data_IF_117598712411
#
_entry.id   IF_117598712411
#
_cell.length_a   1.000
_cell.length_b   1.000
_cell.length_c   1.000
_cell.angle_alpha   90.00
_cell.angle_beta   90.00
_cell.angle_gamma   90.00
#
_symmetry.space_group_name_H-M   'P 1'
#
loop_
_entity.id
_entity.type
_entity.pdbx_description
1 polymer ?
#
# COMPACT_ATOMS: atom_id res chain seq x y z
N UNK A 1 -14.14 -27.67 -9.18
CA UNK A 1 -13.88 -26.04 -8.05
C UNK A 1 -12.71 -26.26 -8.52
N UNK A 2 -12.51 -24.95 -9.96
CA UNK A 2 -11.28 -24.36 -10.23
C UNK A 2 -10.88 -23.88 -8.73
N UNK A 3 -9.43 -24.05 -8.57
CA UNK A 3 -8.60 -23.40 -7.89
C UNK A 3 -8.24 -22.12 -8.20
N UNK A 4 -8.45 -21.30 -7.37
CA UNK A 4 -8.16 -20.12 -7.56
C UNK A 4 -6.09 -20.06 -7.40
N UNK A 5 -5.80 -19.32 -8.03
CA UNK A 5 -4.16 -19.14 -8.11
C UNK A 5 -3.68 -18.61 -6.91
N UNK A 6 -2.76 -18.46 -5.90
CA UNK A 6 -2.57 -17.35 -4.82
C UNK A 6 -2.08 -16.16 -5.73
N UNK A 7 -2.22 -14.84 -5.26
CA UNK A 7 -1.76 -13.57 -5.78
C UNK A 7 0.11 -13.61 -5.72
N UNK A 8 0.81 -13.80 -6.45
CA UNK A 8 2.17 -13.10 -6.88
C UNK A 8 2.55 -12.37 -5.91
N UNK A 9 4.28 -12.74 -6.02
CA UNK A 9 4.86 -11.08 -4.86
C UNK A 9 4.05 -9.60 -6.46
N UNK A 10 4.32 -10.43 -7.59
CA UNK A 10 4.82 -9.15 -8.65
C UNK A 10 3.30 -8.49 -9.05
N UNK A 11 2.17 -9.53 -8.39
CA UNK A 11 0.92 -8.81 -9.14
C UNK A 11 0.94 -7.97 -7.67
N UNK A 12 1.37 -8.17 -6.46
CA UNK A 12 1.25 -7.20 -5.14
C UNK A 12 2.01 -5.91 -5.07
N UNK A 13 3.30 -5.93 -5.63
CA UNK A 13 4.10 -4.64 -6.01
C UNK A 13 3.56 -3.97 -6.97
N UNK A 14 2.48 -4.61 -8.24
CA UNK A 14 1.59 -4.02 -9.11
C UNK A 14 0.39 -2.99 -8.30
N UNK A 15 -0.35 -3.59 -7.60
CA UNK A 15 -1.24 -3.25 -7.34
C UNK A 15 -0.68 -2.07 -5.92
N UNK A 16 0.10 -2.44 -5.21
CA UNK A 16 0.92 -1.29 -3.90
C UNK A 16 1.03 -0.08 -5.36
N UNK A 17 1.69 -0.17 -6.35
CA UNK A 17 2.08 1.19 -7.33
C UNK A 17 0.97 1.57 -8.23
N UNK A 18 0.17 1.02 -8.16
CA UNK A 18 -1.81 1.15 -8.32
C UNK A 18 -2.31 1.95 -7.27
N UNK A 19 -1.90 1.51 -6.10
CA UNK A 19 -2.52 2.08 -4.78
C UNK A 19 -2.00 3.51 -4.51
N UNK A 20 -0.47 3.46 -5.11
CA UNK A 20 0.27 4.53 -4.63
C UNK A 20 -0.03 5.76 -5.37
N UNK A 21 -0.03 5.71 -6.89
CA UNK A 21 -0.53 6.10 -8.01
C UNK A 21 -1.79 6.71 -7.93
N UNK A 22 -2.68 6.90 -7.40
CA UNK A 22 -4.32 6.97 -6.86
C UNK A 22 -3.79 8.40 -5.63
N UNK A 23 -3.30 7.88 -4.77
CA UNK A 23 -2.80 8.89 -3.28
C UNK A 23 -1.22 9.61 -3.56
N UNK A 24 -1.23 9.52 -4.69
CA UNK A 24 0.39 10.30 -4.22
C UNK A 24 0.00 11.99 -5.00
N UNK A 25 -0.98 12.00 -5.79
CA UNK A 25 -1.58 13.54 -6.03
C UNK A 25 -2.30 14.40 -4.77
N UNK A 26 -3.07 13.56 -4.30
CA UNK A 26 -3.70 14.24 -2.69
C UNK A 26 -2.56 14.02 -1.88
N UNK A 27 -1.64 13.26 -1.85
CA UNK A 27 -0.51 13.48 -0.53
C UNK A 27 0.16 14.50 -1.34
N UNK A 28 0.53 15.13 -2.19
CA UNK A 28 1.71 15.88 -2.76
C UNK A 28 1.07 17.58 -2.78
N UNK A 29 0.01 17.09 -3.19
CA UNK A 29 -0.76 19.04 -2.33
C UNK A 29 -1.19 18.95 -0.13
N UNK A 30 -1.27 18.43 0.03
CA UNK A 30 -2.06 17.75 0.99
C UNK A 30 -3.80 17.76 1.30
N UNK A 31 -3.74 17.39 0.15
CA UNK A 31 -5.55 17.03 0.14
C UNK A 31 -5.77 15.69 1.19
N UNK A 32 -6.81 15.83 2.05
CA UNK A 32 -7.07 14.41 2.05
C UNK A 32 -7.37 13.66 1.40
N UNK A 33 -6.78 12.29 1.11
CA UNK A 33 -6.86 11.51 0.14
C UNK A 33 -8.36 11.33 -0.17
N UNK A 34 -8.91 11.77 -1.58
CA UNK A 34 -10.31 11.05 -1.35
C UNK A 34 -9.83 9.64 -1.61
N UNK A 35 -11.20 9.68 -0.34
CA UNK A 35 -11.38 7.73 -0.36
C UNK A 35 -10.86 7.13 -1.19
N UNK A 36 -9.07 6.47 -1.49
CA UNK A 36 -9.16 5.42 -2.38
C UNK A 36 -8.83 4.11 -1.78
N UNK A 37 -9.50 3.08 -1.70
CA UNK A 37 -10.10 1.65 -2.25
C UNK A 37 -11.58 2.00 -2.65
N UNK A 38 -11.84 2.91 -3.48
CA UNK A 38 -13.20 2.99 -3.24
C UNK A 38 -13.21 1.67 -5.05
N UNK A 39 -14.47 1.05 -5.19
CA UNK A 39 -14.78 -0.13 -6.50
C UNK A 39 -14.20 0.31 -7.23
N UNK A 40 -14.73 1.44 -7.84
CA UNK A 40 -13.74 2.15 -8.93
C UNK A 40 -12.61 2.38 -8.98
N UNK A 41 -11.94 2.56 -8.26
CA UNK A 41 -10.04 2.26 -8.64
C UNK A 41 -10.19 1.17 -9.11
N UNK A 42 -10.56 -0.43 -7.72
CA UNK A 42 -10.39 -1.35 -8.67
C UNK A 42 -10.87 -2.35 -9.64
N UNK A 43 -11.82 -1.58 -10.10
CA UNK A 43 -12.66 -1.94 -11.33
C UNK A 43 -11.80 -1.09 -12.63
N UNK A 44 -10.83 -0.05 -12.37
CA UNK A 44 -10.10 0.42 -13.21
C UNK A 44 -8.69 -0.61 -13.00
N UNK A 45 -8.56 -0.99 -12.07
CA UNK A 45 -7.02 -2.00 -11.73
C UNK A 45 -7.62 -3.34 -13.02
N UNK A 46 -8.64 -3.91 -12.68
CA UNK A 46 -9.48 -5.59 -13.12
C UNK A 46 -8.88 -4.94 -14.50
N UNK A 47 -9.72 -4.09 -14.98
CA UNK A 47 -9.51 -3.24 -16.71
C UNK A 47 -8.26 -2.89 -17.39
N UNK A 48 -6.97 -2.98 -16.64
CA UNK A 48 -5.67 -2.86 -17.44
C UNK A 48 -5.39 -4.30 -18.25
N UNK A 49 -4.42 -4.06 -18.92
CA UNK A 49 -3.87 -5.38 -19.97
C UNK A 49 -3.00 -6.08 -18.98
N UNK A 50 -3.41 -7.20 -19.40
CA UNK A 50 -2.65 -8.30 -18.42
C UNK A 50 -3.01 -8.82 -16.88
N UNK A 51 -3.80 -8.10 -16.71
CA UNK A 51 -4.59 -8.16 -15.41
C UNK A 51 -5.99 -9.28 -15.90
N UNK A 52 -6.16 -10.23 -14.45
CA UNK A 52 -6.69 -11.83 -14.60
C UNK A 52 -7.92 -11.92 -14.14
N UNK A 53 -7.66 -10.94 -12.57
CA UNK A 53 -8.79 -11.06 -11.45
C UNK A 53 -9.42 -9.99 -11.37
N UNK A 54 -10.84 -10.19 -10.79
CA UNK A 54 -12.10 -9.38 -10.69
C UNK A 54 -11.47 -8.27 -9.67
N UNK A 55 -12.63 -6.85 -9.69
CA UNK A 55 -11.80 -6.02 -9.11
C UNK A 55 -12.41 -6.56 -7.21
N UNK A 56 -13.18 -6.98 -7.27
CA UNK A 56 -13.63 -7.60 -5.66
C UNK A 56 -12.56 -8.06 -5.31
N UNK A 57 -11.81 -9.30 -6.66
CA UNK A 57 -10.41 -9.81 -6.20
C UNK A 57 -9.94 -9.53 -5.43
N UNK A 58 -9.04 -8.08 -6.03
CA UNK A 58 -7.83 -7.11 -5.59
C UNK A 58 -8.23 -6.86 -4.24
N UNK A 59 -9.31 -5.98 -4.60
CA UNK A 59 -9.72 -5.48 -2.90
C UNK A 59 -9.68 -6.11 -1.93
N UNK A 60 -10.44 -7.35 -2.46
CA UNK A 60 -10.45 -8.30 -1.06
C UNK A 60 -8.71 -8.78 -0.86
N UNK A 61 -8.07 -9.42 -1.37
CA UNK A 61 -6.61 -9.48 -1.15
C UNK A 61 -5.96 -8.56 -0.29
N UNK A 62 -5.81 -7.03 -1.27
CA UNK A 62 -5.36 -5.62 -0.71
C UNK A 62 -5.52 -5.36 0.67
N UNK A 63 -7.10 -5.85 1.38
CA UNK A 63 -7.71 -5.01 2.53
C UNK A 63 -7.64 -6.28 3.55
N UNK A 64 -7.47 -7.65 2.98
CA UNK A 64 -7.27 -8.82 4.04
C UNK A 64 -6.00 -8.92 4.38
N UNK A 65 -4.74 -8.91 3.67
CA UNK A 65 -3.74 -9.57 3.19
C UNK A 65 -2.54 -8.83 3.45
N UNK A 66 -2.36 -7.86 1.88
CA UNK A 66 -1.75 -6.96 1.64
C UNK A 66 -1.64 -5.63 3.21
N UNK A 67 -2.10 -5.31 2.94
CA UNK A 67 -2.50 -4.17 4.09
C UNK A 67 -2.10 -4.33 5.40
N UNK A 68 -2.48 -5.75 5.88
CA UNK A 68 -1.72 -6.59 7.07
C UNK A 68 -0.30 -6.55 7.16
N UNK A 69 0.14 -6.48 6.06
CA UNK A 69 1.41 -6.99 6.41
C UNK A 69 2.54 -5.79 5.58
N UNK A 70 2.17 -4.61 5.47
CA UNK A 70 2.30 -3.63 4.02
C UNK A 70 3.46 -3.45 4.29
N UNK A 71 4.38 -3.27 5.90
CA UNK A 71 5.79 -2.84 5.83
C UNK A 71 7.25 -4.24 5.31
N UNK A 72 6.23 -5.09 5.31
CA UNK A 72 6.75 -6.54 5.07
C UNK A 72 6.93 -7.25 3.85
N UNK A 73 6.39 -6.00 2.59
CA UNK A 73 6.49 -6.52 1.29
C UNK A 73 7.48 -5.94 0.86
N UNK A 74 8.00 -7.06 0.38
CA UNK A 74 9.09 -6.65 -1.28
C UNK A 74 9.49 -6.21 -2.10
N UNK A 75 10.22 -5.61 -2.99
CA UNK A 75 10.00 -5.08 -4.55
C UNK A 75 9.17 -3.66 -4.52
N UNK A 76 8.91 -2.97 -3.49
CA UNK A 76 8.32 -1.73 -3.30
C UNK A 76 9.65 -1.13 -2.99
N UNK A 77 9.28 0.38 -3.77
CA UNK A 77 9.88 1.70 -2.98
C UNK A 77 9.65 1.75 -1.25
N UNK A 78 9.97 2.20 -0.90
CA UNK A 78 10.11 2.26 0.64
C UNK A 78 8.97 4.01 0.69
N UNK A 79 9.09 5.12 -0.09
CA UNK A 79 8.38 6.27 -0.21
C UNK A 79 6.70 5.60 -0.70
N UNK A 80 6.26 4.98 -1.25
CA UNK A 80 5.10 4.42 -1.70
C UNK A 80 4.02 3.61 -0.12
N UNK A 81 5.40 2.90 0.31
CA UNK A 81 5.10 2.08 1.32
C UNK A 81 4.98 2.91 2.58
N UNK A 82 5.23 4.15 2.79
CA UNK A 82 4.62 4.89 4.32
C UNK A 82 3.60 5.48 3.35
N UNK A 83 3.91 6.27 2.20
CA UNK A 83 2.42 6.92 1.89
C UNK A 83 1.42 5.99 2.16
N UNK A 84 1.09 5.20 1.43
CA UNK A 84 0.12 4.39 1.47
C UNK A 84 -0.60 4.07 2.98
N UNK A 85 0.30 3.75 3.92
CA UNK A 85 0.67 3.31 5.61
C UNK A 85 -0.09 5.04 6.07
N UNK A 86 0.62 6.19 5.84
CA UNK A 86 -0.15 7.11 6.13
C UNK A 86 -1.25 7.35 5.92
N UNK A 87 -1.73 7.35 4.58
CA UNK A 87 -2.95 7.39 3.91
C UNK A 87 -4.08 6.52 4.27
N UNK A 88 -3.66 5.23 4.55
CA UNK A 88 -4.91 4.68 4.99
C UNK A 88 -4.80 4.15 7.02
N UNK A 89 -3.95 5.00 7.61
CA UNK A 89 -3.81 5.49 8.85
C UNK A 89 -3.13 3.36 9.39
N UNK A 90 -2.59 2.87 8.33
CA UNK A 90 -1.86 1.32 9.19
C UNK A 90 -1.12 1.67 10.24
N UNK A 91 -1.60 1.25 11.29
CA UNK A 91 -0.89 1.00 12.51
C UNK A 91 0.49 0.50 12.15
N UNK A 92 1.47 1.57 12.80
CA UNK A 92 3.49 0.55 12.72
C UNK A 92 3.08 0.40 14.60
N UNK A 93 3.65 -0.32 14.75
CA UNK A 93 4.69 -0.58 16.53
C UNK A 93 5.92 -0.59 15.93
N UNK A 94 6.77 0.08 17.47
CA UNK A 94 8.08 0.51 17.46
C UNK A 94 8.89 -0.25 17.39
N UNK A 95 8.43 -1.46 16.70
CA UNK A 95 9.42 -3.07 16.69
C UNK A 95 9.58 -3.03 15.12
N UNK A 96 8.15 -2.47 14.46
CA UNK A 96 7.86 -2.30 13.13
C UNK A 96 9.11 -1.23 12.78
N UNK A 97 8.41 -0.38 13.26
CA UNK A 97 9.58 0.92 12.89
C UNK A 97 10.64 0.52 12.80
N UNK A 98 11.20 0.21 14.05
CA UNK A 98 12.82 0.13 14.41
C UNK A 98 13.50 -0.87 13.23
N UNK A 99 12.70 -1.84 12.50
CA UNK A 99 13.00 -2.65 12.03
C UNK A 99 13.00 -1.96 10.19
N UNK A 100 12.16 -1.25 9.98
CA UNK A 100 11.88 -0.76 8.87
C UNK A 100 13.01 0.61 8.51
N UNK A 101 13.23 1.60 9.69
CA UNK A 101 13.90 2.43 9.38
C UNK A 101 15.73 2.26 9.28
N UNK A 102 15.39 0.84 10.33
CA UNK A 102 16.92 0.62 10.00
C UNK A 102 17.41 -0.50 8.50
N UNK A 103 16.30 -1.13 7.88
CA UNK A 103 16.73 -1.62 6.73
C UNK A 103 16.34 -0.51 5.57
N UNK A 104 15.76 0.46 5.54
CA UNK A 104 15.53 1.31 4.51
C UNK A 104 16.16 2.70 4.68
N UNK A 105 16.78 2.86 5.86
CA UNK A 105 17.58 4.27 5.94
C UNK A 105 16.83 5.95 6.27
N UNK A 106 15.83 5.14 6.66
CA UNK A 106 14.77 6.34 7.15
C UNK A 106 14.70 6.67 8.54
N UNK A 107 13.82 7.84 8.56
CA UNK A 107 13.70 8.12 10.24
C UNK A 107 12.08 8.53 9.82
N UNK A 108 11.32 7.44 10.75
CA UNK A 108 9.92 7.79 10.40
C UNK A 108 9.07 8.39 12.07
N UNK A 109 8.02 9.39 11.92
CA UNK A 109 7.62 9.94 12.88
C UNK A 109 6.34 9.24 13.15
N UNK A 110 5.53 8.62 14.64
CA UNK A 110 4.31 8.28 14.58
C UNK A 110 3.68 9.25 15.33
N UNK A 111 2.51 9.68 15.07
CA UNK A 111 1.41 10.07 16.37
C UNK A 111 0.40 9.12 16.31
N UNK A 112 0.16 8.39 17.62
CA UNK A 112 -0.89 7.48 18.17
C UNK A 112 -0.73 6.05 16.97
N UNK A 113 0.60 5.79 17.37
CA UNK A 113 1.03 4.59 16.11
C UNK A 113 0.67 4.62 14.69
N UNK A 114 0.78 5.86 14.04
CA UNK A 114 0.39 6.12 13.00
C UNK A 114 1.40 6.90 12.44
N UNK A 115 1.82 6.91 10.90
CA UNK A 115 2.74 7.60 10.49
C UNK A 115 2.18 9.18 10.51
N UNK A 116 2.49 10.17 11.05
CA UNK A 116 2.64 10.96 10.60
C UNK A 116 4.07 11.32 9.75
N UNK A 117 4.78 11.42 9.83
CA UNK A 117 6.28 12.28 8.69
C UNK A 117 7.13 11.06 8.53
N UNK A 118 8.05 11.37 7.70
CA UNK A 118 9.15 10.66 7.72
C UNK A 118 10.36 11.45 6.98
N UNK A 119 11.33 11.24 7.14
CA UNK A 119 12.77 11.71 5.98
C UNK A 119 13.58 10.34 5.87
N UNK A 120 13.75 10.79 4.65
CA UNK A 120 14.79 9.97 4.00
C UNK A 120 16.16 10.76 3.85
N UNK A 121 17.51 10.02 3.32
CA UNK A 121 18.62 10.60 2.08
C UNK A 121 17.58 10.32 1.27
#
# INVERSE_FOLDING_TARGET
MVKREPFTPEEEVLMLNFVYSKIEHALKYDLKPSRMATDKAWIELARRPGMTRTAESYESHYRKHMKVRLYSIQGVDTGPLLAIGKAHGVSMSDRIKRAFEKKHSVRITLAGGKIDSWEGR
#
